data_IF_983431164809
#
_entry.id   IF_983431164809
#
_cell.length_a   1.000
_cell.length_b   1.000
_cell.length_c   1.000
_cell.angle_alpha   90.00
_cell.angle_beta   90.00
_cell.angle_gamma   90.00
#
_symmetry.space_group_name_H-M   'P 1'
#
loop_
_entity.id
_entity.type
_entity.pdbx_description
1 polymer ?
#
# COMPACT_ATOMS: atom_id res chain seq x y z
N UNK A 1 5.13 6.23 -8.33
CA UNK A 1 4.73 4.70 -8.50
C UNK A 1 3.04 5.77 -9.69
N UNK A 2 3.01 4.66 -10.69
CA UNK A 2 1.99 5.36 -11.39
C UNK A 2 0.68 5.45 -10.69
N UNK A 3 -0.03 6.42 -11.20
CA UNK A 3 -1.56 6.79 -10.85
C UNK A 3 -2.24 5.43 -11.75
N UNK A 4 -3.45 5.30 -11.11
CA UNK A 4 -4.13 4.06 -11.87
C UNK A 4 -3.67 2.49 -10.96
N UNK A 5 -2.47 2.26 -10.64
CA UNK A 5 -2.24 1.38 -10.09
C UNK A 5 -3.03 0.81 -9.17
N UNK A 6 -2.99 -0.47 -9.08
CA UNK A 6 -3.53 -1.60 -8.25
C UNK A 6 -2.85 -1.70 -7.09
N UNK A 7 -3.14 -1.10 -5.76
CA UNK A 7 -2.16 -1.26 -4.29
C UNK A 7 -2.97 -2.49 -4.01
N UNK A 8 -2.54 -3.47 -3.14
CA UNK A 8 -3.40 -4.78 -2.19
C UNK A 8 -2.39 -4.59 -0.88
N UNK A 9 -2.77 -4.98 0.14
CA UNK A 9 -2.36 -5.72 1.05
C UNK A 9 -2.00 -7.23 1.36
N UNK A 10 -0.93 -7.82 1.24
CA UNK A 10 -0.65 -9.07 1.86
C UNK A 10 -1.62 -9.68 2.56
N UNK A 11 -2.49 -9.49 3.53
CA UNK A 11 -3.24 -10.26 5.03
C UNK A 11 -4.61 -9.95 4.33
N UNK A 12 -4.84 -8.81 3.26
CA UNK A 12 -6.29 -8.48 2.79
C UNK A 12 -6.88 -8.33 1.88
N UNK A 13 -7.82 -8.89 0.46
CA UNK A 13 -8.25 -8.45 -0.40
C UNK A 13 -8.41 -7.11 -0.55
N UNK A 14 -8.54 -6.08 0.30
CA UNK A 14 -8.62 -4.86 0.29
C UNK A 14 -7.97 -4.14 -0.22
N UNK A 15 -7.86 -3.84 -2.01
CA UNK A 15 -7.10 -3.17 -2.95
C UNK A 15 -7.93 -1.90 -3.16
N UNK A 16 -7.09 -0.84 -3.49
CA UNK A 16 -7.13 0.15 -4.23
C UNK A 16 -6.47 0.86 -5.28
N UNK A 17 -6.87 1.80 -5.61
CA UNK A 17 -6.01 2.37 -6.47
C UNK A 17 -5.11 3.54 -6.16
N UNK A 18 -3.62 3.68 -6.95
CA UNK A 18 -2.57 4.39 -6.58
C UNK A 18 -3.33 5.86 -7.26
N UNK A 19 -3.82 7.08 -6.59
CA UNK A 19 -3.87 8.48 -7.07
C UNK A 19 -2.75 9.04 -7.23
N UNK A 20 -2.66 10.36 -7.38
CA UNK A 20 -1.70 10.92 -7.62
C UNK A 20 -0.70 11.37 -6.36
N UNK A 21 0.21 11.59 -7.18
CA UNK A 21 1.88 11.73 -5.85
C UNK A 21 2.10 10.33 -5.27
N UNK A 22 1.43 9.14 -6.09
CA UNK A 22 1.82 7.75 -6.02
C UNK A 22 1.01 7.44 -4.20
N UNK A 23 -0.30 8.09 -4.21
CA UNK A 23 -0.83 8.02 -2.55
C UNK A 23 -1.79 6.79 -2.71
N UNK A 24 -2.51 6.54 -1.71
CA UNK A 24 -3.15 5.05 -1.77
C UNK A 24 -3.57 5.18 -0.30
N UNK A 25 -4.98 4.90 -0.14
CA UNK A 25 -5.72 4.65 0.84
C UNK A 25 -6.11 3.04 1.18
N UNK A 26 -5.84 2.61 2.05
CA UNK A 26 -5.79 0.99 2.51
C UNK A 26 -6.70 0.93 3.62
N UNK A 27 -7.75 -0.20 4.05
CA UNK A 27 -8.43 0.14 5.57
C UNK A 27 -8.14 -1.43 5.52
N UNK A 28 -8.48 -1.79 7.13
CA UNK A 28 -8.43 -3.11 7.70
C UNK A 28 -6.54 -3.96 7.53
N UNK A 29 -5.52 -2.71 7.52
CA UNK A 29 -4.46 -3.34 7.43
C UNK A 29 -3.54 -3.54 8.49
N UNK A 30 -3.03 -4.63 8.47
CA UNK A 30 -2.08 -5.07 10.30
C UNK A 30 -1.39 -3.82 10.32
N UNK A 31 -0.78 -4.12 11.75
CA UNK A 31 0.71 -3.01 11.68
C UNK A 31 1.67 -3.10 11.26
N UNK A 32 1.36 -4.20 10.54
CA UNK A 32 3.14 -4.15 9.90
C UNK A 32 2.53 -5.41 8.78
N UNK A 33 3.28 -5.37 7.73
CA UNK A 33 3.22 -6.62 6.61
C UNK A 33 3.64 -5.44 4.89
N UNK A 34 3.11 -6.24 3.95
CA UNK A 34 3.61 -5.86 2.83
C UNK A 34 2.21 -5.39 1.79
N UNK A 35 2.61 -4.20 0.56
CA UNK A 35 2.10 -4.19 0.07
C UNK A 35 1.95 -3.94 -1.32
N UNK A 36 1.54 -4.95 -2.36
CA UNK A 36 1.95 -4.91 -3.72
C UNK A 36 1.19 -4.10 -4.00
N UNK A 37 1.92 -3.49 -5.26
CA UNK A 37 1.62 -2.63 -6.59
C UNK A 37 1.48 -2.79 -7.71
N UNK A 38 0.61 -3.18 -8.49
CA UNK A 38 0.63 -3.95 -9.87
C UNK A 38 -0.05 -2.63 -10.95
N UNK A 39 0.83 -1.95 -12.20
CA UNK A 39 0.32 -1.37 -13.12
C UNK A 39 0.02 -2.20 -14.37
N UNK A 40 0.78 -3.45 -14.47
CA UNK A 40 0.57 -4.22 -15.78
C UNK A 40 0.84 -5.86 -15.61
N UNK A 41 1.11 -6.39 -16.83
CA UNK A 41 1.34 -7.88 -15.98
C UNK A 41 2.56 -8.36 -16.33
N UNK A 42 3.54 -7.75 -16.66
CA UNK A 42 5.25 -7.85 -17.01
C UNK A 42 5.65 -7.79 -15.53
N UNK A 43 6.79 -8.81 -15.54
CA UNK A 43 7.42 -8.92 -14.39
C UNK A 43 8.05 -7.65 -13.27
N UNK A 44 8.53 -6.68 -13.95
CA UNK A 44 8.44 -5.21 -13.97
C UNK A 44 7.64 -4.40 -13.71
N UNK A 45 5.98 -4.88 -13.94
CA UNK A 45 4.78 -3.99 -13.54
C UNK A 45 4.51 -4.04 -12.55
N UNK A 46 5.23 -4.04 -11.75
CA UNK A 46 4.50 -4.35 -9.77
C UNK A 46 5.78 -3.79 -9.25
N UNK A 47 5.53 -4.03 -8.12
CA UNK A 47 6.90 -3.71 -6.88
C UNK A 47 6.26 -4.38 -5.67
N UNK A 48 6.66 -4.59 -4.52
CA UNK A 48 6.40 -4.94 -2.98
C UNK A 48 6.90 -3.68 -2.13
N UNK A 49 5.97 -3.15 -1.21
CA UNK A 49 6.62 -2.34 -0.08
C UNK A 49 6.60 -2.84 1.05
N UNK A 50 7.24 -3.04 2.11
CA UNK A 50 7.06 -3.66 3.36
C UNK A 50 6.86 -2.09 4.49
N UNK A 51 5.81 -2.07 5.14
CA UNK A 51 5.24 -1.43 5.69
C UNK A 51 5.38 -1.90 7.71
N UNK A 52 5.36 -0.78 8.21
CA UNK A 52 5.56 -0.53 9.60
C UNK A 52 4.75 0.55 10.38
N UNK A 53 3.45 0.32 10.73
CA UNK A 53 2.91 1.71 11.60
C UNK A 53 3.41 1.40 13.20
N UNK A 54 3.39 2.74 13.65
CA UNK A 54 3.91 2.51 15.39
C UNK A 54 2.42 1.97 15.85
N UNK A 55 2.69 1.28 17.23
CA UNK A 55 1.93 0.67 17.65
C UNK A 55 0.60 2.08 18.14
N UNK A 56 0.91 3.66 18.11
CA UNK A 56 -0.08 4.66 18.43
C UNK A 56 -1.05 4.55 17.74
N UNK A 57 -0.90 4.29 16.14
CA UNK A 57 -1.62 4.19 15.16
C UNK A 57 -3.17 3.53 15.14
N UNK A 58 -3.24 2.46 15.99
CA UNK A 58 -4.39 2.05 16.52
C UNK A 58 -5.50 2.86 17.17
N UNK A 59 -5.35 4.02 17.80
CA UNK A 59 -5.79 5.26 18.07
C UNK A 59 -6.19 6.11 17.52
N UNK A 60 -5.74 5.86 15.90
CA UNK A 60 -5.84 6.84 14.79
C UNK A 60 -6.74 6.64 13.85
N UNK A 61 -7.89 7.85 13.60
CA UNK A 61 -9.09 7.33 12.51
C UNK A 61 -7.92 7.00 11.19
N UNK A 62 -6.35 7.69 10.69
CA UNK A 62 -6.41 7.47 9.81
C UNK A 62 -4.54 7.65 10.10
N UNK A 63 -3.56 6.71 9.70
CA UNK A 63 -2.35 6.90 10.39
C UNK A 63 -1.90 7.48 8.76
N UNK A 64 -0.81 8.19 8.63
CA UNK A 64 -0.14 8.22 7.01
C UNK A 64 1.51 7.60 7.12
N UNK A 65 1.93 6.92 6.41
CA UNK A 65 3.32 6.53 6.29
C UNK A 65 3.74 6.73 4.46
N UNK A 66 5.22 6.93 4.52
CA UNK A 66 6.04 6.78 3.08
C UNK A 66 7.15 5.81 2.66
N UNK A 67 6.59 4.87 2.10
CA UNK A 67 7.29 3.30 1.99
C UNK A 67 8.00 3.68 0.60
N UNK A 68 9.19 3.32 0.31
CA UNK A 68 10.08 3.03 -1.05
C UNK A 68 9.08 1.57 -1.58
N UNK A 69 9.09 1.60 -3.02
CA UNK A 69 8.57 0.17 -3.50
C UNK A 69 10.09 -0.48 -4.22
N UNK A 70 9.93 -1.93 -4.26
CA UNK A 70 11.32 -2.15 -4.57
C UNK A 70 10.63 -3.56 -5.64
#
# INVERSE_FOLDING_TARGET
>A
MPFGALATGDSNQSGSIVADNGQVYLSGMPLAGKVRVKWGDGPDAQCVADYRLPPESQQQALSQLSVACR
#
